data_IF_058814720753
#
_entry.id   IF_058814720753
#
_cell.length_a   1.000
_cell.length_b   1.000
_cell.length_c   1.000
_cell.angle_alpha   90.00
_cell.angle_beta   90.00
_cell.angle_gamma   90.00
#
_symmetry.space_group_name_H-M   'P 1'
#
loop_
_entity.id
_entity.type
_entity.pdbx_description
1 polymer ?
#
# COMPACT_ATOMS: atom_id res chain seq x y z
N UNK A 1 2.95 2.14 -9.38
CA UNK A 1 2.92 0.53 -8.86
C UNK A 1 3.21 1.33 -7.45
N UNK A 2 4.50 1.28 -7.07
CA UNK A 2 5.52 1.27 -5.98
C UNK A 2 4.63 2.86 -5.20
N UNK A 3 5.01 3.93 -5.70
CA UNK A 3 4.39 5.06 -5.68
C UNK A 3 2.77 5.17 -5.16
N UNK A 4 2.24 4.52 -5.98
CA UNK A 4 0.55 4.13 -5.35
C UNK A 4 0.53 3.50 -3.98
N UNK A 5 1.39 2.22 -3.69
CA UNK A 5 1.22 1.59 -2.62
C UNK A 5 1.88 2.70 -1.33
N UNK A 6 2.79 3.29 -1.17
CA UNK A 6 3.49 4.40 -0.63
C UNK A 6 2.86 5.51 -0.43
N UNK A 7 2.31 6.23 -1.43
CA UNK A 7 1.07 7.40 -1.55
C UNK A 7 0.20 7.06 -0.47
N UNK A 8 -0.50 5.60 -0.50
CA UNK A 8 -1.71 5.78 0.00
C UNK A 8 -1.77 5.57 1.30
N UNK A 9 -0.26 4.56 1.45
CA UNK A 9 0.10 4.04 3.41
C UNK A 9 0.41 5.13 3.84
N UNK A 10 0.92 6.40 3.25
CA UNK A 10 1.23 7.81 3.65
C UNK A 10 0.03 8.64 4.27
N UNK A 11 -0.95 8.38 3.50
CA UNK A 11 -2.36 9.06 3.78
C UNK A 11 -2.83 7.93 4.70
N UNK A 12 -3.02 6.75 4.66
CA UNK A 12 -3.71 5.78 5.46
C UNK A 12 -2.84 6.44 7.14
N UNK A 13 -1.92 6.61 7.41
CA UNK A 13 -1.10 6.43 9.09
C UNK A 13 -1.76 8.24 9.12
N UNK A 14 -1.54 9.00 8.10
CA UNK A 14 -1.92 10.15 8.46
C UNK A 14 -3.65 10.35 9.07
N UNK A 15 -4.03 9.67 8.46
CA UNK A 15 -5.67 9.55 8.47
C UNK A 15 -6.17 8.87 10.03
N UNK A 16 -4.92 8.24 10.58
CA UNK A 16 -5.14 7.16 11.93
C UNK A 16 -5.28 5.94 11.72
N UNK A 17 -5.47 5.26 10.61
CA UNK A 17 -5.67 3.78 9.86
C UNK A 17 -4.87 3.16 9.56
N UNK A 18 -5.02 1.84 10.03
CA UNK A 18 -4.12 0.92 10.19
C UNK A 18 -4.25 -0.03 9.17
N UNK A 19 -2.84 -0.40 9.25
CA UNK A 19 -2.43 -1.22 7.84
C UNK A 19 -3.80 -2.19 6.97
N UNK A 20 -4.83 -2.74 7.76
CA UNK A 20 -5.46 -3.62 7.16
C UNK A 20 -6.58 -2.59 6.42
N UNK A 21 -6.80 -1.63 7.00
CA UNK A 21 -7.49 -0.74 6.18
C UNK A 21 -6.44 0.21 4.82
N UNK A 22 -5.15 0.12 5.08
CA UNK A 22 -4.22 0.61 4.15
C UNK A 22 -3.79 -0.72 2.87
N UNK A 23 -4.03 -1.62 3.71
CA UNK A 23 -3.89 -2.55 2.52
C UNK A 23 -5.38 -2.88 1.64
N UNK A 24 -6.26 -2.35 1.66
CA UNK A 24 -7.96 -2.76 1.05
C UNK A 24 -7.69 -1.04 0.20
N UNK A 25 -7.40 -0.12 0.98
CA UNK A 25 -6.58 1.45 0.00
C UNK A 25 -6.03 0.82 -1.27
N UNK A 26 -4.64 0.68 -0.81
CA UNK A 26 -4.20 0.38 -1.69
C UNK A 26 -4.07 -0.90 -2.87
N UNK A 27 -4.98 -1.73 -2.44
CA UNK A 27 -5.72 -2.51 -3.83
C UNK A 27 -6.99 -1.59 -4.73
N UNK A 28 -7.10 -0.67 -3.86
CA UNK A 28 -8.31 0.16 -4.77
C UNK A 28 -7.63 1.07 -5.59
N UNK A 29 -6.31 1.26 -5.11
CA UNK A 29 -5.41 2.60 -5.80
C UNK A 29 -5.26 2.08 -7.59
N UNK A 30 -5.89 3.12 -8.55
CA UNK A 30 -5.90 2.87 -9.60
C UNK A 30 -4.27 2.43 -10.07
N UNK A 31 -3.16 2.89 -10.21
CA UNK A 31 -1.98 2.71 -10.59
C UNK A 31 -1.73 1.04 -10.22
N UNK A 32 -1.81 0.67 -8.31
CA UNK A 32 -1.53 -0.69 -8.32
C UNK A 32 -2.86 -1.65 -8.88
N UNK A 33 -4.05 -1.42 -8.98
CA UNK A 33 -5.35 -2.39 -9.93
C UNK A 33 -4.49 -2.89 -10.68
N UNK A 34 -3.79 -1.71 -11.81
CA UNK A 34 -4.03 -1.75 -13.01
C UNK A 34 -2.53 -2.78 -12.86
N UNK A 35 -1.59 -3.45 -12.21
CA UNK A 35 -0.97 -3.95 -12.07
C UNK A 35 -1.45 -5.41 -11.95
N UNK A 36 -2.40 -5.56 -11.33
CA UNK A 36 -3.08 -6.73 -10.90
C UNK A 36 -3.05 -7.83 -11.78
N UNK A 37 -3.65 -7.81 -12.85
CA UNK A 37 -3.67 -8.72 -13.74
C UNK A 37 -2.75 -8.76 -14.91
N UNK A 38 -1.35 -8.05 -14.33
CA UNK A 38 -0.26 -8.04 -15.88
C UNK A 38 0.91 -8.77 -15.02
N UNK A 39 1.14 -8.35 -13.55
CA UNK A 39 2.23 -8.63 -12.37
C UNK A 39 2.14 -10.07 -12.24
N UNK A 40 3.38 -10.67 -12.71
CA UNK A 40 3.65 -12.33 -12.12
C UNK A 40 3.95 -12.02 -10.44
N UNK A 41 2.70 -12.80 -9.83
CA UNK A 41 3.16 -12.90 -8.58
C UNK A 41 2.47 -11.42 -7.45
N UNK A 42 1.75 -10.74 -7.84
CA UNK A 42 1.22 -9.79 -7.40
C UNK A 42 0.60 -10.02 -6.51
N UNK A 43 -0.50 -11.37 -6.19
CA UNK A 43 -1.58 -11.46 -5.32
C UNK A 43 -0.40 -12.40 -4.06
N UNK A 44 0.73 -12.67 -4.28
CA UNK A 44 1.85 -12.90 -3.42
C UNK A 44 2.63 -12.09 -2.70
N UNK A 45 2.96 -11.07 -2.95
CA UNK A 45 3.67 -9.98 -2.82
C UNK A 45 2.81 -8.60 -2.64
N UNK A 46 1.67 -8.25 -3.16
CA UNK A 46 1.10 -7.18 -2.52
C UNK A 46 1.11 -6.55 -0.85
N UNK A 47 0.67 -7.60 -0.42
CA UNK A 47 0.81 -7.63 1.20
C UNK A 47 1.88 -7.25 1.86
N UNK A 48 2.77 -7.79 1.22
CA UNK A 48 4.31 -7.52 1.89
C UNK A 48 4.67 -5.67 1.71
N UNK A 49 4.60 -5.68 0.14
CA UNK A 49 4.97 -4.39 -0.17
C UNK A 49 4.11 -3.14 0.49
N UNK A 50 2.84 -3.62 1.00
CA UNK A 50 2.48 -2.63 1.75
C UNK A 50 2.43 -2.78 2.60
N UNK A 51 2.84 -3.69 4.29
CA UNK A 51 3.24 -3.57 5.24
C UNK A 51 4.75 -3.30 4.72
N UNK A 52 5.91 -2.99 4.22
CA UNK A 52 7.02 -2.35 4.42
C UNK A 52 6.66 -0.91 4.03
N UNK A 53 5.64 -0.53 2.91
CA UNK A 53 5.44 1.05 2.96
C UNK A 53 4.68 1.62 4.39
N UNK A 54 3.55 0.96 5.01
CA UNK A 54 2.93 1.15 5.90
C UNK A 54 4.16 1.79 6.88
N UNK A 55 5.16 0.84 7.76
CA UNK A 55 6.33 0.70 8.37
C UNK A 55 6.56 1.56 8.16
N UNK A 56 7.22 1.79 7.00
CA UNK A 56 8.02 2.91 6.59
C UNK A 56 7.15 4.53 6.87
N UNK A 57 5.72 4.60 6.19
CA UNK A 57 5.19 5.95 6.61
C UNK A 57 5.04 6.34 8.05
N UNK A 58 5.00 5.27 8.73
CA UNK A 58 4.85 5.50 10.05
C UNK A 58 5.89 5.93 11.02
N UNK A 59 6.99 5.43 10.42
CA UNK A 59 8.08 5.78 11.02
C UNK A 59 8.51 7.05 10.71
N UNK A 60 8.50 7.78 9.51
CA UNK A 60 8.28 9.25 8.86
C UNK A 60 7.43 10.62 9.61
N UNK A 61 6.44 9.97 10.23
CA UNK A 61 5.18 10.67 10.79
C UNK A 61 5.19 10.11 12.07
N UNK A 62 6.58 9.45 13.17
CA UNK A 62 6.23 9.14 14.68
C UNK A 62 8.19 9.37 15.07
#
# INVERSE_FOLDING_TARGET
FLAGIYDTCVKAVKDGQDLSVAKSLVLKDPRVSKRAKTMQGFDGNIGKYTSLAYLEAEKEAF
#
